data_IF_822338328412
#
_entry.id   IF_822338328412
#
_cell.length_a   1.000
_cell.length_b   1.000
_cell.length_c   1.000
_cell.angle_alpha   90.00
_cell.angle_beta   90.00
_cell.angle_gamma   90.00
#
_symmetry.space_group_name_H-M   'P 1'
#
loop_
_entity.id
_entity.type
_entity.pdbx_description
1 polymer ?
#
# COMPACT_ATOMS: atom_id res chain seq x y z
N UNK A 1 1.43 -3.30 -16.31
CA UNK A 1 1.93 -2.86 -15.14
C UNK A 1 2.52 -1.87 -14.20
N UNK A 2 2.32 -1.25 -12.85
CA UNK A 2 1.66 -0.11 -12.52
C UNK A 2 3.00 -0.54 -11.38
N UNK A 3 4.15 0.22 -11.21
CA UNK A 3 4.49 0.19 -10.22
C UNK A 3 4.11 1.25 -8.56
N UNK A 4 3.96 0.96 -7.54
CA UNK A 4 4.22 1.55 -6.48
C UNK A 4 4.31 1.10 -5.37
N UNK A 5 5.18 1.90 -4.59
CA UNK A 5 6.66 1.89 -3.73
C UNK A 5 6.19 1.69 -2.85
N UNK A 6 5.95 1.16 -0.95
CA UNK A 6 5.17 0.86 -0.03
C UNK A 6 6.05 1.28 0.53
N UNK A 7 6.03 2.10 1.70
CA UNK A 7 6.99 2.56 2.47
C UNK A 7 7.91 3.21 2.26
N UNK A 8 9.33 3.53 2.63
CA UNK A 8 10.61 4.04 2.68
C UNK A 8 10.74 4.91 3.41
N UNK A 9 11.37 6.09 3.67
CA UNK A 9 12.32 7.28 4.88
C UNK A 9 10.69 8.16 4.94
N UNK A 10 9.41 7.82 4.78
CA UNK A 10 8.21 8.93 4.68
C UNK A 10 7.14 7.95 5.27
N UNK A 11 7.39 6.51 4.81
CA UNK A 11 6.07 5.74 5.33
C UNK A 11 4.63 5.60 4.39
N UNK A 12 5.34 6.10 2.72
CA UNK A 12 4.44 6.34 1.98
C UNK A 12 3.80 5.48 1.45
N UNK A 13 2.94 5.91 0.12
CA UNK A 13 2.84 4.81 -0.89
C UNK A 13 3.23 6.15 -2.63
N UNK A 14 3.93 6.07 -3.22
CA UNK A 14 4.65 6.24 -4.13
C UNK A 14 3.96 6.33 -5.41
N UNK A 15 3.65 6.32 -6.42
CA UNK A 15 2.45 7.13 -6.20
C UNK A 15 1.52 7.56 -5.29
N UNK A 16 0.91 8.09 -4.48
CA UNK A 16 -0.87 7.79 -3.96
C UNK A 16 -1.68 8.11 -4.88
N UNK A 17 -1.12 7.86 -5.76
CA UNK A 17 -2.51 7.59 -6.68
C UNK A 17 -1.99 7.09 -7.64
N UNK A 18 -3.11 6.63 -8.76
CA UNK A 18 -2.58 5.59 -9.97
C UNK A 18 -4.38 5.75 -10.60
N UNK A 19 -4.00 5.63 -11.89
CA UNK A 19 -5.17 5.28 -12.57
C UNK A 19 -4.60 4.00 -13.60
N UNK A 20 -5.61 3.01 -13.25
CA UNK A 20 -5.15 1.68 -13.71
C UNK A 20 -6.65 1.50 -14.31
N UNK A 21 -6.34 0.85 -15.64
CA UNK A 21 -8.09 -0.25 -16.61
C UNK A 21 -8.11 -1.34 -15.89
N UNK A 22 -9.08 -1.95 -16.27
CA UNK A 22 -9.17 -3.20 -15.70
C UNK A 22 -8.04 -4.43 -17.08
N UNK A 23 -7.59 -5.32 -16.64
CA UNK A 23 -6.69 -6.07 -17.56
C UNK A 23 -4.70 -5.39 -16.55
N UNK A 24 -4.62 -4.31 -15.89
CA UNK A 24 -3.65 -4.10 -15.36
C UNK A 24 -3.67 -4.46 -14.60
N UNK A 25 -1.93 -4.75 -13.93
CA UNK A 25 -1.48 -5.01 -12.62
C UNK A 25 -0.72 -3.95 -12.03
N UNK A 26 -1.76 -3.74 -10.46
CA UNK A 26 -0.65 -2.61 -9.73
C UNK A 26 0.32 -3.76 -8.80
N UNK A 27 1.74 -3.45 -9.51
CA UNK A 27 2.85 -4.25 -8.50
C UNK A 27 3.25 -3.10 -7.18
N UNK A 28 2.58 -3.74 -6.03
CA UNK A 28 3.16 -2.95 -4.51
C UNK A 28 4.28 -3.22 -4.42
N UNK A 29 5.37 -2.69 -4.44
CA UNK A 29 6.82 -2.83 -4.27
C UNK A 29 7.39 -2.42 -2.86
N UNK A 30 7.71 -3.40 -1.68
CA UNK A 30 7.90 -3.10 0.26
C UNK A 30 9.12 -2.75 -0.23
N UNK A 31 9.25 -0.93 0.05
CA UNK A 31 10.85 -0.79 0.95
C UNK A 31 10.90 -0.66 1.94
N UNK A 32 11.98 -0.06 2.70
CA UNK A 32 12.50 -0.13 3.93
C UNK A 32 11.15 0.23 4.99
N UNK A 33 11.52 -1.27 6.19
CA UNK A 33 10.12 -1.12 6.89
C UNK A 33 9.35 -2.69 6.42
N UNK A 34 8.48 -2.55 7.39
CA UNK A 34 6.89 -3.51 7.36
C UNK A 34 5.86 -2.76 6.83
N UNK A 35 5.33 -2.95 5.84
CA UNK A 35 3.67 -2.32 4.99
C UNK A 35 2.47 -2.74 5.09
N UNK A 36 1.74 -2.67 4.70
CA UNK A 36 0.71 -3.70 4.13
C UNK A 36 -0.09 -2.55 3.24
N UNK A 37 -0.54 -3.46 2.64
CA UNK A 37 -1.87 -2.94 1.36
C UNK A 37 -3.27 -3.31 1.69
N UNK A 38 -3.95 -2.39 2.43
CA UNK A 38 -5.33 -2.90 3.00
C UNK A 38 -6.28 -2.28 2.03
N UNK A 39 -7.34 -2.81 2.29
CA UNK A 39 -8.74 -1.63 1.67
C UNK A 39 -9.33 -1.38 2.78
N UNK A 40 -9.57 -0.30 3.08
CA UNK A 40 -10.97 0.59 3.31
C UNK A 40 -12.46 1.06 2.70
N UNK A 41 -13.12 1.74 3.19
CA UNK A 41 -13.93 2.37 2.57
C UNK A 41 -13.46 3.88 2.40
N UNK A 42 -14.03 4.45 1.63
CA UNK A 42 -13.43 6.74 1.64
C UNK A 42 -13.61 6.95 2.65
N UNK A 43 -15.51 6.28 3.45
CA UNK A 43 -15.26 7.45 4.61
C UNK A 43 -14.61 6.71 6.48
N UNK A 44 -14.37 5.46 5.53
CA UNK A 44 -13.21 4.81 7.01
C UNK A 44 -12.28 4.30 6.93
N UNK A 45 -11.16 5.27 6.57
CA UNK A 45 -9.51 4.98 6.67
C UNK A 45 -9.38 4.53 8.04
N UNK A 46 -8.15 3.76 7.68
CA UNK A 46 -7.21 3.14 8.64
C UNK A 46 -8.34 1.84 9.32
N UNK A 47 -9.28 1.46 8.45
CA UNK A 47 -9.90 0.42 9.31
C UNK A 47 -10.53 -0.88 7.90
N UNK A 48 -10.29 -1.78 8.13
CA UNK A 48 -10.28 -2.99 7.13
C UNK A 48 -11.67 -3.15 6.56
N UNK A 49 -12.05 -2.97 5.59
CA UNK A 49 -13.21 -3.50 4.94
C UNK A 49 -13.00 -4.97 4.71
N UNK A 50 -12.26 -5.78 4.78
CA UNK A 50 -12.40 -6.84 5.59
C UNK A 50 -13.34 -7.57 6.42
N UNK A 51 -13.87 -6.53 7.83
CA UNK A 51 -14.72 -6.58 8.22
C UNK A 51 -16.08 -6.92 7.63
N UNK A 52 -16.13 -6.17 7.12
CA UNK A 52 -17.84 -6.37 5.97
C UNK A 52 -17.60 -7.21 4.63
N UNK A 53 -16.77 -7.21 4.24
CA UNK A 53 -16.63 -7.77 2.53
C UNK A 53 -15.09 -8.72 2.96
N UNK A 54 -15.17 -10.05 3.47
CA UNK A 54 -13.80 -11.11 3.52
C UNK A 54 -13.04 -10.85 2.18
N UNK A 55 -13.37 -10.31 1.15
CA UNK A 55 -12.77 -10.51 -0.49
C UNK A 55 -12.09 -9.05 -0.60
N UNK A 56 -12.27 -8.36 0.76
CA UNK A 56 -11.47 -6.95 0.40
C UNK A 56 -10.04 -7.45 0.54
N UNK A 57 -9.39 -6.53 -0.16
CA UNK A 57 -7.95 -6.65 -0.42
C UNK A 57 -6.91 -6.44 0.60
N UNK A 58 -6.05 -7.17 1.36
CA UNK A 58 -5.16 -7.05 2.20
C UNK A 58 -4.28 -7.66 1.98
N UNK A 59 -2.84 -7.39 1.81
CA UNK A 59 -1.55 -7.69 1.49
C UNK A 59 -1.21 -8.83 2.45
N UNK A 60 -1.48 -8.85 3.56
CA UNK A 60 -0.38 -9.41 4.70
C UNK A 60 0.93 -7.83 4.92
N UNK A 61 0.86 -8.14 5.98
CA UNK A 61 2.83 -7.47 6.30
C UNK A 61 3.71 -8.24 5.25
N UNK A 62 4.30 -7.11 4.54
CA UNK A 62 5.68 -7.52 3.75
C UNK A 62 6.69 -6.75 4.28
N UNK A 63 7.82 -7.35 5.01
CA UNK A 63 8.65 -6.50 5.46
C UNK A 63 10.01 -6.21 4.27
N UNK A 64 10.65 -5.04 4.55
CA UNK A 64 11.76 -5.01 3.57
C UNK A 64 13.25 -4.36 5.14
N UNK A 65 14.03 -5.15 4.54
CA UNK A 65 15.40 -4.85 5.38
C UNK A 65 16.70 -4.44 4.47
N UNK A 66 17.19 -3.22 4.75
CA UNK A 66 18.45 -3.28 4.24
C UNK A 66 19.63 -4.20 3.85
N UNK A 67 20.38 -4.33 3.28
CA UNK A 67 20.72 -5.67 2.41
C UNK A 67 20.16 -6.69 2.28
N UNK A 68 19.16 -6.73 1.64
CA UNK A 68 18.00 -7.23 1.01
C UNK A 68 18.26 -7.36 -0.63
N UNK A 69 18.96 -8.83 -1.45
CA UNK A 69 18.97 -8.65 -2.78
C UNK A 69 17.67 -8.59 -3.63
N UNK A 70 16.54 -9.00 -2.84
CA UNK A 70 14.97 -8.79 -3.17
C UNK A 70 13.85 -8.35 -2.70
N UNK A 71 13.15 -7.79 -3.59
CA UNK A 71 12.15 -6.91 -2.87
C UNK A 71 10.68 -7.49 -2.64
N UNK A 72 10.32 -7.45 -1.43
CA UNK A 72 8.78 -7.80 -1.52
C UNK A 72 7.88 -7.44 -2.37
N UNK A 73 6.84 -7.96 -3.04
CA UNK A 73 5.64 -7.38 -3.85
C UNK A 73 4.91 -8.10 -3.89
N UNK A 74 3.19 -7.19 -3.99
CA UNK A 74 1.74 -7.70 -3.68
C UNK A 74 1.46 -7.17 -4.54
N UNK A 75 0.91 -8.01 -5.92
CA UNK A 75 0.12 -7.89 -7.48
C UNK A 75 -0.84 -8.01 -7.47
N UNK A 76 -1.80 -7.14 -7.52
CA UNK A 76 -3.00 -6.68 -7.57
C UNK A 76 -3.42 -6.85 -8.78
N UNK A 77 -4.20 -7.84 -9.41
CA UNK A 77 -5.03 -7.88 -10.81
C UNK A 77 -6.04 -6.75 -10.59
N UNK A 78 -6.38 -5.72 -11.58
CA UNK A 78 -7.28 -4.79 -11.83
C UNK A 78 -8.59 -5.08 -12.75
N UNK A 79 -9.75 -5.78 -11.94
CA UNK A 79 -10.90 -6.31 -12.36
C UNK A 79 -11.86 -5.42 -12.71
N UNK A 80 -12.20 -4.20 -12.01
CA UNK A 80 -12.89 -2.69 -12.16
C UNK A 80 -12.00 -1.68 -12.28
N UNK A 81 -13.06 -0.59 -12.90
CA UNK A 81 -12.30 0.69 -12.79
C UNK A 81 -12.73 1.35 -11.56
N UNK A 82 -14.01 0.78 -10.34
CA UNK A 82 -14.24 1.69 -9.65
C UNK A 82 -13.01 2.25 -8.54
N UNK A 83 -13.44 3.10 -8.07
CA UNK A 83 -12.61 3.89 -6.96
C UNK A 83 -11.83 2.73 -5.64
N UNK A 84 -10.40 2.27 -5.47
CA UNK A 84 -10.05 2.01 -4.82
C UNK A 84 -9.42 2.64 -3.64
N UNK A 85 -9.81 2.82 -2.09
CA UNK A 85 -9.15 3.02 -1.28
C UNK A 85 -7.94 2.67 -0.07
N UNK A 86 -6.72 2.73 -0.22
CA UNK A 86 -5.79 1.68 0.76
C UNK A 86 -5.38 2.87 1.32
N UNK A 87 -4.79 1.73 2.52
CA UNK A 87 -3.42 2.33 3.96
C UNK A 87 -3.18 0.98 4.11
N UNK A 88 -1.65 1.58 5.00
CA UNK A 88 -1.08 0.91 5.61
C UNK A 88 -1.96 0.92 7.15
N UNK A 89 -1.55 -0.27 7.03
CA UNK A 89 -1.91 -1.45 9.02
C UNK A 89 -1.17 -1.21 9.89
N UNK A 90 0.43 -0.73 9.33
CA UNK A 90 1.42 -1.10 10.53
C UNK A 90 1.56 0.08 11.26
N UNK A 91 1.12 0.61 12.69
CA UNK A 91 1.51 1.01 13.59
C UNK A 91 0.73 2.66 13.27
N UNK A 92 1.37 3.70 13.29
CA UNK A 92 0.46 5.00 13.07
C UNK A 92 0.61 4.99 11.43
N UNK A 93 1.11 4.43 10.68
CA UNK A 93 1.31 4.94 9.15
C UNK A 93 0.15 5.39 8.49
N UNK A 94 -0.97 4.67 8.59
CA UNK A 94 -2.17 5.58 8.02
C UNK A 94 -2.82 6.35 8.35
N UNK A 95 -2.63 7.11 9.89
CA UNK A 95 -3.22 8.40 9.97
C UNK A 95 -1.63 9.30 10.15
N UNK A 96 -0.52 8.45 9.76
CA UNK A 96 0.16 9.56 9.53
C UNK A 96 0.75 10.16 7.69
N UNK A 97 -0.12 9.17 7.04
CA UNK A 97 -0.42 10.00 5.74
C UNK A 97 -0.08 8.62 4.42
N UNK A 98 0.11 7.63 5.05
CA UNK A 98 0.47 6.28 4.60
C UNK A 98 -1.07 5.36 3.77
N UNK A 99 -1.74 6.33 2.70
CA UNK A 99 -2.97 6.00 2.21
C UNK A 99 -2.64 6.53 0.73
N UNK A 100 -3.53 5.63 0.05
CA UNK A 100 -3.49 6.04 -1.72
C UNK A 100 -5.03 5.96 -2.01
N UNK A 101 -4.81 6.26 -3.56
CA UNK A 101 -6.52 5.50 -4.42
C UNK A 101 -5.91 5.01 -5.44
N UNK A 102 -6.80 4.26 -6.09
CA UNK A 102 -6.82 3.45 -7.06
C UNK A 102 -8.06 3.96 -8.06
N UNK A 103 -7.64 4.33 -9.51
CA UNK A 103 -9.07 5.27 -9.97
C UNK A 103 -9.48 6.18 -9.23
N UNK A 104 -8.96 7.70 -8.62
CA UNK A 104 -9.65 8.72 -7.91
C UNK A 104 -10.18 9.20 -8.92
N UNK A 105 -11.78 9.77 -8.85
CA UNK A 105 -12.71 10.27 -9.62
C UNK A 105 -12.50 11.46 -9.50
N UNK A 106 -11.25 12.69 -8.46
CA UNK A 106 -10.68 13.82 -8.86
C UNK A 106 -9.49 14.02 -7.94
N UNK A 107 -8.66 14.77 -8.01
CA UNK A 107 -7.33 14.88 -7.25
C UNK A 107 -7.83 15.41 -5.87
N UNK A 108 -8.94 16.03 -5.54
CA UNK A 108 -9.19 16.28 -4.26
C UNK A 108 -10.10 15.14 -3.42
N UNK A 109 -10.51 13.83 -4.24
CA UNK A 109 -10.29 12.84 -3.59
C UNK A 109 -9.53 12.41 -2.53
N UNK A 110 -8.17 12.12 -3.01
CA UNK A 110 -6.79 11.95 -2.39
C UNK A 110 -6.73 12.61 -1.01
N UNK A 111 -6.80 14.38 -1.89
CA UNK A 111 -6.47 15.17 -0.49
C UNK A 111 -7.33 14.89 0.95
N UNK A 112 -8.69 14.77 0.53
CA UNK A 112 -10.18 14.40 1.34
C UNK A 112 -9.33 13.22 2.52
N UNK A 113 -9.61 11.95 1.61
CA UNK A 113 -9.25 10.68 1.98
C UNK A 113 -8.20 10.53 3.07
N UNK A 114 -7.02 11.22 3.33
CA UNK A 114 -5.30 11.42 3.41
C UNK A 114 -6.13 12.22 4.76
N UNK A 115 -6.69 13.57 4.80
CA UNK A 115 -7.37 14.16 5.98
C UNK A 115 -8.11 13.32 6.44
N UNK A 116 -9.35 12.80 6.29
CA UNK A 116 -9.70 11.56 7.02
C UNK A 116 -8.64 10.84 7.90
N UNK A 117 -7.62 10.03 7.46
CA UNK A 117 -6.99 9.16 7.88
C UNK A 117 -6.21 9.86 8.86
N UNK A 118 -5.47 10.97 8.87
CA UNK A 118 -5.18 11.67 10.03
C UNK A 118 -5.96 11.99 11.15
N UNK A 119 -7.17 11.94 10.96
CA UNK A 119 -8.30 11.70 12.39
C UNK A 119 -8.76 10.91 12.52
N UNK A 120 -8.11 9.54 12.26
CA UNK A 120 -8.74 8.39 12.46
C UNK A 120 -8.42 7.91 13.99
N UNK A 121 -9.21 7.26 14.64
CA UNK A 121 -9.31 7.03 16.37
C UNK A 121 -8.18 5.84 16.11
N UNK A 122 -8.11 4.85 15.23
CA UNK A 122 -7.29 3.96 15.64
C UNK A 122 -6.55 3.30 13.76
N UNK A 123 -5.68 2.22 13.85
CA UNK A 123 -5.14 1.71 12.80
C UNK A 123 -5.29 -0.15 12.61
N UNK A 124 -6.72 -0.43 12.11
CA UNK A 124 -6.89 -1.54 12.05
C UNK A 124 -6.49 -2.41 11.64
N UNK A 125 -5.78 -3.67 11.26
CA UNK A 125 -5.42 -4.50 10.20
C UNK A 125 -6.15 -5.21 9.65
N UNK A 126 -6.13 -6.00 8.68
CA UNK A 126 -6.48 -6.86 7.71
C UNK A 126 -6.32 -8.29 8.58
N UNK A 127 -7.11 -8.96 7.84
CA UNK A 127 -7.19 -10.73 8.40
C UNK A 127 -6.16 -11.61 7.91
N UNK A 128 -6.79 -11.47 6.57
CA UNK A 128 -6.43 -12.89 5.25
C UNK A 128 -6.06 -12.06 3.98
N UNK A 129 -5.12 -12.53 3.61
CA UNK A 129 -4.26 -12.28 2.53
C UNK A 129 -4.89 -12.32 1.16
N UNK A 130 -5.78 -11.24 0.82
CA UNK A 130 -6.61 -11.88 -0.17
C UNK A 130 -6.74 -10.22 -1.72
N UNK A 131 -7.27 -10.24 -2.78
CA UNK A 131 -7.15 -9.25 -3.96
C UNK A 131 -5.82 -9.12 -4.52
N UNK A 132 -5.05 -10.47 -4.46
CA UNK A 132 -3.83 -10.27 -5.06
C UNK A 132 -2.58 -11.31 -4.42
N UNK A 133 -1.89 -11.50 -5.27
CA UNK A 133 -0.69 -12.17 -5.23
C UNK A 133 0.67 -11.62 -4.01
N UNK A 134 1.50 -12.15 -3.21
CA UNK A 134 2.46 -12.00 -2.75
C UNK A 134 3.47 -12.88 -3.62
N UNK A 135 4.69 -11.86 -3.52
CA UNK A 135 5.59 -12.33 -4.23
C UNK A 135 7.03 -11.56 -4.59
N UNK A 136 7.88 -11.72 -5.07
CA UNK A 136 9.19 -10.79 -4.86
C UNK A 136 10.08 -10.32 -6.57
N UNK A 137 10.80 -9.50 -6.67
CA UNK A 137 11.15 -8.73 -7.50
C UNK A 137 12.84 -8.71 -7.41
N UNK A 138 13.95 -8.62 -8.31
CA UNK A 138 15.27 -8.71 -7.70
C UNK A 138 15.15 -7.21 -7.76
N UNK A 139 16.20 -6.29 -6.58
CA UNK A 139 16.34 -5.37 -5.89
C UNK A 139 16.34 -4.16 -7.25
N UNK A 140 17.52 -4.70 -8.13
CA UNK A 140 17.87 -4.05 -9.51
C UNK A 140 16.56 -3.50 -10.50
N UNK A 141 15.36 -4.38 -9.96
CA UNK A 141 14.19 -4.36 -10.61
C UNK A 141 13.28 -3.18 -9.62
N UNK A 142 13.61 -2.83 -8.75
CA UNK A 142 12.37 -1.93 -8.19
C UNK A 142 12.51 -0.34 -8.55
N UNK A 143 11.25 0.11 -8.10
CA UNK A 143 11.05 1.32 -8.76
C UNK A 143 12.21 2.63 -7.42
N UNK A 144 12.52 2.03 -6.44
CA UNK A 144 13.20 3.03 -5.67
C UNK A 144 14.71 2.74 -5.26
N UNK A 145 15.61 3.57 -4.93
CA UNK A 145 16.67 3.41 -4.29
C UNK A 145 16.63 2.77 -2.99
N UNK A 146 17.08 2.04 -2.34
CA UNK A 146 17.35 1.55 -1.00
C UNK A 146 18.65 2.77 -0.43
N UNK A 147 18.18 2.58 0.98
CA UNK A 147 19.80 3.23 1.82
C UNK A 147 20.40 2.77 1.88
N UNK A 148 21.68 2.97 1.80
CA UNK A 148 22.68 2.57 2.28
C UNK A 148 22.98 1.09 3.21
N UNK A 149 23.12 0.04 3.05
CA UNK A 149 23.72 -0.86 4.32
C UNK A 149 24.45 -0.31 5.50
N UNK A 150 23.63 0.16 6.28
CA UNK A 150 24.25 0.78 7.26
C UNK A 150 25.05 -0.22 8.40
N UNK A 151 26.91 0.17 7.90
CA UNK A 151 27.82 -0.38 7.96
C UNK A 151 27.84 -0.36 9.73
N UNK A 152 27.18 -1.94 10.44
CA UNK A 152 27.39 -1.74 11.92
C UNK A 152 28.25 -0.93 12.59
N UNK A 153 28.29 -0.31 13.69
CA UNK A 153 29.08 0.13 14.30
C UNK A 153 30.23 -0.76 15.37
#
# INVERSE_FOLDING_TARGET
LIPVVVGGPQDTFVPNSVNAAVGDVIQFQFSNGNHTVTQSTETTPCQPLQQTNANAIHSGHIPFQDGQATVGTFNMPVTNTDPLFLYCATGPHCQEGQVMIVNPISPEQVVKFNKAAAGAAANIDGTTVVGGAVGSIALTAAAFVPAPAQQGG
#
